data_IF_329429268600
#
_entry.id   IF_329429268600
#
_cell.length_a   1.000
_cell.length_b   1.000
_cell.length_c   1.000
_cell.angle_alpha   90.00
_cell.angle_beta   90.00
_cell.angle_gamma   90.00
#
_symmetry.space_group_name_H-M   'P 1'
#
loop_
_entity.id
_entity.type
_entity.pdbx_description
1 polymer ?
#
# COMPACT_ATOMS: atom_id res chain seq x y z
N UNK A 1 43.80 -10.24 35.61
CA UNK A 1 44.21 -11.16 34.25
C UNK A 1 43.54 -10.91 33.61
N UNK A 2 43.61 -10.39 32.15
CA UNK A 2 43.39 -9.68 31.27
C UNK A 2 43.01 -11.33 29.84
N UNK A 3 41.54 -11.53 30.18
CA UNK A 3 41.29 -12.69 28.88
C UNK A 3 41.87 -12.04 27.46
N UNK A 4 43.08 -12.34 26.63
CA UNK A 4 42.90 -12.40 25.25
C UNK A 4 41.70 -12.63 24.76
N UNK A 5 41.17 -12.05 24.49
CA UNK A 5 39.76 -12.53 23.41
C UNK A 5 40.58 -13.24 22.38
N UNK A 6 40.35 -14.26 21.80
CA UNK A 6 41.16 -14.53 20.67
C UNK A 6 40.55 -13.57 19.45
N UNK A 7 41.73 -13.54 18.44
CA UNK A 7 41.45 -12.62 17.36
C UNK A 7 40.32 -12.91 16.52
N UNK A 8 39.77 -14.45 16.82
CA UNK A 8 38.53 -14.19 15.63
C UNK A 8 37.21 -13.95 16.36
N UNK A 9 37.11 -14.12 17.43
CA UNK A 9 36.24 -13.56 18.19
C UNK A 9 35.05 -12.45 17.52
N UNK A 10 35.68 -11.43 16.91
CA UNK A 10 34.93 -9.98 16.33
C UNK A 10 34.09 -10.67 15.22
N UNK A 11 34.99 -11.78 14.16
CA UNK A 11 34.36 -12.62 13.01
C UNK A 11 32.95 -13.50 13.19
N UNK A 12 33.21 -13.78 14.08
CA UNK A 12 32.24 -14.72 14.46
C UNK A 12 30.76 -14.15 14.89
N UNK A 13 31.35 -13.38 15.20
CA UNK A 13 30.23 -11.68 16.05
C UNK A 13 29.17 -11.68 14.91
N UNK A 14 30.33 -10.90 13.82
CA UNK A 14 29.48 -10.45 12.91
C UNK A 14 28.89 -11.44 11.60
N UNK A 15 29.25 -12.39 11.30
CA UNK A 15 28.50 -13.60 10.85
C UNK A 15 27.33 -13.97 11.67
N UNK A 16 27.57 -14.33 13.10
CA UNK A 16 26.13 -14.60 13.84
C UNK A 16 24.85 -13.55 13.55
N UNK A 17 25.29 -12.10 14.06
CA UNK A 17 25.03 -11.12 13.47
C UNK A 17 23.86 -10.96 12.11
N UNK A 18 24.82 -11.46 11.14
CA UNK A 18 24.34 -11.00 9.83
C UNK A 18 23.38 -12.44 9.15
N UNK A 19 23.89 -13.40 9.79
CA UNK A 19 23.28 -14.38 9.64
C UNK A 19 21.71 -14.56 9.94
N UNK A 20 21.66 -13.94 11.31
CA UNK A 20 20.23 -13.25 12.47
C UNK A 20 19.72 -12.67 11.81
N UNK A 21 19.99 -11.71 11.10
CA UNK A 21 19.54 -10.13 10.48
C UNK A 21 18.84 -11.10 9.00
N UNK A 22 19.75 -11.81 8.46
CA UNK A 22 19.11 -12.54 6.90
C UNK A 22 17.71 -12.94 7.48
N UNK A 23 17.38 -13.98 8.56
CA UNK A 23 16.61 -14.47 9.12
C UNK A 23 15.54 -13.75 9.73
N UNK A 24 15.63 -12.34 10.32
CA UNK A 24 14.69 -11.93 10.55
C UNK A 24 14.31 -10.62 9.62
N UNK A 25 15.21 -10.46 8.43
CA UNK A 25 14.51 -9.62 7.65
C UNK A 25 13.52 -10.40 6.26
N UNK A 26 13.78 -11.77 5.92
CA UNK A 26 12.79 -12.79 5.50
C UNK A 26 11.70 -13.13 6.25
N UNK A 27 11.88 -12.95 7.72
CA UNK A 27 10.83 -13.02 8.35
C UNK A 27 9.71 -11.83 8.37
N UNK A 28 10.40 -10.63 8.04
CA UNK A 28 9.80 -9.64 8.38
C UNK A 28 8.84 -9.30 6.96
N UNK A 29 9.62 -9.90 5.77
CA UNK A 29 9.04 -9.37 4.42
C UNK A 29 8.25 -10.76 3.99
N UNK A 30 8.38 -11.84 4.68
CA UNK A 30 7.26 -13.08 3.97
C UNK A 30 6.16 -12.60 4.70
N UNK A 31 6.06 -12.47 6.28
CA UNK A 31 4.82 -12.23 7.00
C UNK A 31 4.26 -10.37 6.86
N UNK A 32 4.48 -9.27 6.29
CA UNK A 32 4.62 -8.40 5.68
C UNK A 32 3.42 -9.12 4.24
N UNK A 33 4.21 -9.48 3.78
CA UNK A 33 3.66 -10.03 2.16
C UNK A 33 2.35 -11.07 2.54
N UNK A 34 2.45 -11.80 3.57
CA UNK A 34 1.50 -13.00 3.95
C UNK A 34 0.02 -11.97 4.82
N UNK A 35 0.41 -10.98 5.21
CA UNK A 35 -0.34 -10.05 6.21
C UNK A 35 -1.25 -9.34 5.02
N UNK A 36 -0.35 -8.92 4.31
CA UNK A 36 -1.44 -8.31 2.74
C UNK A 36 -2.04 -8.84 2.10
N UNK A 37 -1.66 -10.34 2.24
CA UNK A 37 -3.25 -11.08 1.35
C UNK A 37 -4.80 -11.17 2.60
N UNK A 38 -4.49 -11.35 3.68
CA UNK A 38 -5.35 -11.23 4.47
C UNK A 38 -6.51 -10.56 4.14
N UNK A 39 -8.11 -10.82 3.85
CA UNK A 39 -9.12 -10.36 3.32
C UNK A 39 -9.36 -9.35 4.42
N UNK A 40 -8.81 -8.47 5.53
CA UNK A 40 -9.51 -7.56 6.37
C UNK A 40 -7.73 -6.94 6.66
N UNK A 41 -6.82 -6.98 5.95
CA UNK A 41 -5.64 -6.34 6.37
C UNK A 41 -5.54 -5.13 5.28
N UNK A 42 -5.05 -4.09 6.13
CA UNK A 42 -5.18 -2.64 6.01
C UNK A 42 -4.07 -2.11 4.83
N UNK A 43 -3.33 -3.56 4.40
CA UNK A 43 -2.02 -3.95 3.35
C UNK A 43 -2.38 -4.52 2.05
N UNK A 44 -3.42 -5.02 2.29
CA UNK A 44 -4.19 -5.55 0.90
C UNK A 44 -4.03 -4.63 -0.10
N UNK A 45 -4.61 -3.67 0.02
CA UNK A 45 -4.73 -2.36 -0.99
C UNK A 45 -3.10 -2.37 -1.98
N UNK A 46 -2.08 -2.36 -0.88
CA UNK A 46 -0.50 -2.32 -1.47
C UNK A 46 -0.01 -3.34 -2.41
N UNK A 47 -0.54 -4.88 -2.10
CA UNK A 47 -0.25 -5.89 -2.51
C UNK A 47 -1.80 -6.82 -3.73
N UNK A 48 -2.40 -6.93 -2.95
CA UNK A 48 -3.79 -7.39 -3.54
C UNK A 48 -4.10 -6.82 -4.53
N UNK A 49 -4.39 -5.46 -4.48
CA UNK A 49 -5.12 -4.33 -5.03
C UNK A 49 -4.35 -3.85 -6.21
N UNK A 50 -2.93 -3.55 -5.84
CA UNK A 50 -1.95 -3.26 -6.38
C UNK A 50 -1.48 -4.04 -7.37
N UNK A 51 -0.55 -4.90 -6.92
CA UNK A 51 0.90 -5.58 -7.66
C UNK A 51 -0.05 -6.87 -8.46
N UNK A 52 -1.11 -7.58 -7.76
CA UNK A 52 -1.83 -8.19 -8.38
C UNK A 52 -2.64 -8.07 -9.41
N UNK A 53 -2.70 -6.52 -9.34
CA UNK A 53 -3.96 -5.84 -10.12
C UNK A 53 -3.47 -5.62 -11.51
N UNK A 54 -1.60 -5.38 -11.72
CA UNK A 54 -1.16 -5.69 -12.76
C UNK A 54 -0.65 -6.43 -13.51
N UNK A 55 -0.59 -7.75 -12.53
CA UNK A 55 -0.12 -9.66 -12.90
C UNK A 55 -1.23 -10.11 -12.07
N UNK A 56 -2.30 -10.27 -12.66
CA UNK A 56 -3.83 -11.18 -11.95
C UNK A 56 -3.20 -12.49 -11.91
N UNK A 57 -2.26 -12.69 -12.83
CA UNK A 57 -2.67 -14.49 -12.64
C UNK A 57 -1.08 -14.86 -13.38
N UNK A 58 -0.59 -16.28 -13.67
CA UNK A 58 0.14 -16.49 -13.97
C UNK A 58 0.65 -16.68 -15.65
N UNK A 59 -0.46 -16.59 -16.41
CA UNK A 59 -0.56 -16.15 -17.24
C UNK A 59 -0.15 -14.56 -17.97
N UNK A 60 -0.52 -13.82 -17.35
CA UNK A 60 -0.45 -12.29 -17.25
C UNK A 60 0.73 -12.02 -16.52
N UNK A 61 1.57 -12.65 -15.98
CA UNK A 61 2.97 -12.01 -14.74
C UNK A 61 3.61 -11.63 -15.71
N UNK A 62 3.90 -11.52 -17.08
CA UNK A 62 5.29 -11.06 -17.57
C UNK A 62 4.84 -10.00 -18.23
N UNK A 63 5.52 -8.86 -18.49
CA UNK A 63 5.53 -7.55 -19.46
C UNK A 63 7.02 -7.25 -20.05
N UNK A 64 6.68 -6.36 -21.03
CA UNK A 64 8.09 -5.72 -21.82
C UNK A 64 8.65 -4.59 -20.32
N UNK A 65 7.99 -3.92 -19.85
CA UNK A 65 8.60 -3.41 -18.91
C UNK A 65 8.36 -3.79 -17.52
N UNK A 66 8.76 -3.36 -16.70
CA UNK A 66 8.19 -3.98 -15.09
C UNK A 66 7.01 -2.54 -14.74
N UNK A 67 5.93 -2.82 -14.57
CA UNK A 67 4.70 -1.91 -14.11
C UNK A 67 4.87 -1.78 -12.82
N UNK A 68 5.55 -0.51 -12.32
CA UNK A 68 5.61 0.16 -10.94
C UNK A 68 4.02 0.28 -10.63
N UNK A 69 3.49 -0.43 -9.85
CA UNK A 69 2.11 -0.10 -8.94
C UNK A 69 3.02 1.53 -8.62
N UNK A 70 1.97 2.60 -8.17
CA UNK A 70 2.33 3.83 -8.00
C UNK A 70 1.79 4.11 -6.93
N UNK A 71 2.17 4.84 -5.65
CA UNK A 71 1.04 4.75 -4.16
C UNK A 71 0.80 3.40 -4.52
N UNK A 72 -0.40 3.27 -3.55
CA UNK A 72 -1.23 2.00 -2.64
C UNK A 72 -0.92 0.73 -4.03
N UNK A 73 -0.18 0.78 -5.10
CA UNK A 73 -0.20 -0.54 -6.11
C UNK A 73 1.31 -0.88 -5.85
N UNK A 74 2.58 -0.34 -4.47
CA UNK A 74 3.48 -0.96 -4.96
C UNK A 74 3.57 -1.74 -3.59
N UNK A 75 4.28 -2.83 -3.87
CA UNK A 75 4.39 -3.93 -2.90
C UNK A 75 5.08 -3.40 -1.79
N UNK A 76 5.93 -2.58 -1.93
CA UNK A 76 7.08 -2.11 -0.94
C UNK A 76 6.37 -2.27 0.59
N UNK A 77 5.34 -0.95 0.23
CA UNK A 77 4.05 0.11 1.22
C UNK A 77 3.99 -0.97 2.14
N UNK A 78 3.69 -2.61 1.59
CA UNK A 78 3.13 -3.74 2.54
C UNK A 78 4.26 -4.42 3.17
N UNK A 79 5.15 -4.00 3.44
CA UNK A 79 6.59 -4.70 4.06
C UNK A 79 7.54 -3.70 4.69
N UNK A 80 6.81 -2.50 4.71
CA UNK A 80 7.82 -1.52 5.58
C UNK A 80 6.75 -1.73 7.00
N UNK A 81 5.90 -1.52 7.04
CA UNK A 81 5.16 -1.28 8.39
C UNK A 81 6.25 -2.48 9.45
N UNK A 82 6.88 -3.80 9.34
CA UNK A 82 7.22 -4.78 9.18
C UNK A 82 8.98 -4.86 9.32
N UNK A 83 9.12 -4.16 8.71
CA UNK A 83 10.80 -3.54 8.43
C UNK A 83 10.88 -2.27 9.57
N UNK A 84 10.13 -1.66 9.75
CA UNK A 84 9.99 -0.90 10.86
C UNK A 84 10.61 -1.51 11.85
N UNK A 85 9.05 -2.11 12.47
CA UNK A 85 9.35 -3.54 13.46
C UNK A 85 10.12 -3.53 14.08
N UNK A 86 11.01 -4.53 12.96
CA UNK A 86 12.29 -5.16 12.84
C UNK A 86 13.56 -4.23 13.50
N UNK A 87 13.35 -3.58 12.68
CA UNK A 87 14.83 -2.31 12.90
C UNK A 87 14.55 -1.51 14.18
N UNK A 88 12.90 -1.39 14.95
CA UNK A 88 12.66 -0.80 16.19
C UNK A 88 13.76 -1.99 17.22
N UNK A 89 13.38 -2.79 17.17
CA UNK A 89 13.79 -4.18 17.99
C UNK A 89 15.46 -4.23 17.79
N UNK A 90 15.54 -4.51 16.73
CA UNK A 90 17.38 -4.24 16.46
C UNK A 90 17.85 -2.66 17.03
N UNK A 91 17.31 -2.00 16.83
CA UNK A 91 17.85 -0.62 17.92
C UNK A 91 18.11 -1.04 19.11
N UNK A 92 16.82 -1.31 19.68
CA UNK A 92 16.78 -1.93 21.15
C UNK A 92 17.43 -2.71 21.51
N UNK A 93 17.79 -3.55 21.01
CA UNK A 93 18.67 -4.95 21.17
C UNK A 93 20.32 -4.67 21.16
N UNK A 94 20.94 -3.69 20.05
CA UNK A 94 22.21 -4.06 19.26
C UNK A 94 22.88 -2.80 19.74
N UNK A 95 24.18 -3.18 20.20
CA UNK A 95 24.94 -1.60 19.86
C UNK A 95 24.87 -0.75 18.60
N UNK A 96 25.17 0.55 18.66
CA UNK A 96 25.42 1.29 17.84
C UNK A 96 25.69 0.79 16.39
N UNK A 97 27.33 0.26 16.54
CA UNK A 97 27.95 -0.06 15.15
C UNK A 97 27.00 -1.49 14.82
N UNK A 98 26.49 -2.35 15.71
CA UNK A 98 25.88 -4.05 15.03
C UNK A 98 24.85 -3.71 14.01
N UNK A 99 24.08 -2.01 15.43
CA UNK A 99 22.51 -2.17 14.31
C UNK A 99 22.88 -1.10 12.86
N UNK A 100 24.22 -0.55 12.67
CA UNK A 100 23.95 -0.06 11.60
C UNK A 100 24.56 -1.31 10.70
N UNK A 101 25.37 -2.34 10.73
CA UNK A 101 25.97 -3.07 9.80
C UNK A 101 24.24 -3.96 9.80
N UNK A 102 23.12 -4.37 10.85
CA UNK A 102 22.10 -5.14 10.64
C UNK A 102 21.11 -4.32 9.27
N UNK A 103 21.27 -2.75 9.63
CA UNK A 103 20.14 -2.08 8.92
C UNK A 103 20.71 -1.75 7.35
N UNK A 104 22.09 -2.04 7.12
CA UNK A 104 23.02 -2.03 5.50
C UNK A 104 22.72 -3.29 5.44
N UNK A 105 22.32 -4.06 5.71
CA UNK A 105 22.22 -5.64 5.53
C UNK A 105 20.48 -5.92 5.20
N UNK A 106 19.65 -5.34 5.44
CA UNK A 106 18.41 -5.55 5.72
C UNK A 106 17.93 -4.69 4.72
N UNK A 107 18.52 -3.23 4.22
CA UNK A 107 18.17 -2.58 2.97
C UNK A 107 18.78 -2.77 1.66
N UNK A 108 20.43 -3.65 1.69
CA UNK A 108 20.96 -4.83 0.79
C UNK A 108 19.71 -5.32 -0.13
N UNK A 109 18.91 -6.49 1.30
CA UNK A 109 18.29 -7.84 1.32
C UNK A 109 16.95 -6.96 0.56
N UNK A 110 16.40 -5.71 0.56
CA UNK A 110 15.46 -5.62 0.35
C UNK A 110 15.34 -4.83 -1.18
N UNK A 111 16.63 -4.61 -1.28
CA UNK A 111 16.83 -4.00 -3.00
C UNK A 111 17.43 -5.47 -3.62
N UNK A 112 18.00 -6.21 -2.99
CA UNK A 112 18.11 -7.29 -4.16
C UNK A 112 16.89 -8.20 -4.54
N UNK A 113 16.32 -8.51 -3.19
CA UNK A 113 14.97 -8.86 -3.25
C UNK A 113 13.97 -8.39 -4.36
N UNK A 114 13.86 -6.96 -4.55
CA UNK A 114 12.67 -6.11 -5.21
C UNK A 114 13.57 -6.64 -6.75
N UNK A 115 14.76 -6.56 -6.86
CA UNK A 115 15.30 -6.22 -8.38
C UNK A 115 14.86 -7.68 -8.70
N UNK A 116 15.40 -8.71 -7.83
CA UNK A 116 14.87 -10.24 -8.78
C UNK A 116 13.17 -10.48 -8.50
N UNK A 117 12.45 -9.55 -7.61
CA UNK A 117 10.97 -9.49 -8.03
C UNK A 117 10.19 -9.03 -9.11
N UNK A 118 11.13 -7.90 -9.12
CA UNK A 118 11.10 -6.93 -10.95
C UNK A 118 11.28 -8.08 -12.08
N UNK A 119 12.61 -8.98 -11.98
CA UNK A 119 12.99 -9.62 -13.16
C UNK A 119 11.95 -10.86 -13.26
N UNK A 120 11.14 -10.82 -12.75
CA UNK A 120 10.15 -11.96 -12.32
C UNK A 120 8.84 -12.05 -13.37
N UNK A 121 9.03 -10.73 -13.55
CA UNK A 121 7.44 -10.06 -14.52
C UNK A 121 8.22 -9.23 -15.95
N UNK A 122 9.35 -9.81 -16.35
CA UNK A 122 9.65 -8.84 -17.62
C UNK A 122 9.53 -10.63 -18.57
N UNK A 123 9.52 -10.16 -19.45
CA UNK A 123 9.81 -10.83 -20.78
C UNK A 123 11.39 -11.50 -20.92
N UNK A 124 11.86 -10.28 -20.80
CA UNK A 124 13.42 -10.56 -21.32
C UNK A 124 14.22 -10.13 -20.27
N UNK A 125 13.96 -10.93 -19.02
CA UNK A 125 14.94 -10.54 -17.90
C UNK A 125 16.29 -11.43 -18.16
N UNK A 126 17.56 -10.79 -17.92
CA UNK A 126 18.89 -11.27 -18.16
C UNK A 126 18.90 -12.11 -16.96
N UNK A 127 18.24 -13.13 -16.48
CA UNK A 127 18.31 -14.18 -15.31
C UNK A 127 17.55 -14.92 -16.49
N UNK A 128 17.30 -15.33 -17.04
CA UNK A 128 16.26 -15.95 -17.83
C UNK A 128 17.39 -17.67 -18.29
N UNK A 129 18.23 -16.86 -18.38
CA UNK A 129 19.33 -18.32 -18.87
C UNK A 129 19.70 -19.40 -17.41
N UNK A 130 19.01 -18.29 -16.31
CA UNK A 130 19.48 -19.32 -14.73
C UNK A 130 18.37 -19.83 -14.04
N UNK A 131 18.78 -21.75 -13.81
CA UNK A 131 17.79 -22.48 -13.90
C UNK A 131 16.74 -22.30 -12.24
N UNK A 132 17.80 -21.62 -11.55
CA UNK A 132 17.33 -21.44 -10.52
C UNK A 132 16.24 -20.28 -10.65
N UNK A 133 16.64 -19.17 -11.32
CA UNK A 133 15.97 -18.01 -11.57
C UNK A 133 13.89 -18.67 -12.29
N UNK A 134 14.59 -19.22 -12.94
CA UNK A 134 13.45 -20.07 -13.52
C UNK A 134 12.60 -21.09 -12.41
N UNK A 135 13.21 -21.77 -11.80
CA UNK A 135 12.64 -22.23 -11.02
C UNK A 135 11.81 -21.23 -9.12
N UNK A 136 12.66 -20.10 -9.35
CA UNK A 136 11.85 -19.14 -8.35
C UNK A 136 10.66 -18.73 -9.11
N UNK A 137 11.40 -18.26 -10.37
CA UNK A 137 9.72 -17.51 -11.35
C UNK A 137 8.38 -18.08 -10.84
N UNK A 138 8.31 -19.60 -11.74
CA UNK A 138 7.57 -20.52 -11.58
C UNK A 138 6.81 -20.55 -10.21
N UNK A 139 7.59 -20.53 -8.78
CA UNK A 139 6.96 -20.47 -7.53
C UNK A 139 5.68 -19.28 -7.73
N UNK A 140 6.64 -18.07 -7.82
CA UNK A 140 6.14 -16.34 -7.98
C UNK A 140 5.12 -16.73 -9.01
N UNK A 141 4.95 -17.29 -10.02
CA UNK A 141 3.68 -17.32 -10.67
C UNK A 141 2.52 -18.16 -9.79
N UNK A 142 2.64 -19.27 -8.80
CA UNK A 142 1.61 -19.80 -8.28
C UNK A 142 1.05 -18.82 -7.30
N UNK A 143 2.14 -18.13 -6.54
CA UNK A 143 1.96 -17.17 -5.85
C UNK A 143 1.04 -16.11 -6.66
N UNK A 144 0.67 -15.90 -7.41
CA UNK A 144 0.14 -15.00 -8.24
C UNK A 144 -1.51 -15.72 -8.99
N UNK A 145 -1.46 -17.06 -8.41
CA UNK A 145 -2.41 -17.94 -8.84
C UNK A 145 -3.04 -18.28 -7.61
N UNK A 146 -2.38 -18.40 -6.45
CA UNK A 146 -2.85 -18.67 -4.69
C UNK A 146 -2.02 -18.31 -3.80
N UNK A 147 -2.55 -18.51 -2.88
CA UNK A 147 -1.98 -17.56 -1.33
C UNK A 147 -1.17 -18.41 -1.23
N UNK A 148 -0.22 -18.54 -1.51
CA UNK A 148 0.96 -19.33 -1.33
C UNK A 148 2.31 -19.09 -1.70
N UNK A 149 3.72 -19.06 -1.15
CA UNK A 149 4.60 -18.82 -1.47
C UNK A 149 5.08 -17.30 -1.58
N UNK A 150 4.86 -16.93 -0.21
CA UNK A 150 4.98 -15.36 -0.15
C UNK A 150 6.15 -14.73 -0.33
N UNK A 151 7.27 -15.79 0.42
CA UNK A 151 8.85 -15.10 0.22
C UNK A 151 9.09 -15.25 -1.40
N UNK A 152 9.95 -14.26 -1.84
CA UNK A 152 10.49 -13.89 -3.29
C UNK A 152 11.68 -14.97 -3.63
N UNK A 153 12.65 -14.70 -2.36
CA UNK A 153 13.99 -15.13 -2.59
C UNK A 153 14.71 -15.95 -2.14
N UNK A 154 13.65 -16.91 -0.92
CA UNK A 154 14.30 -18.05 -0.57
C UNK A 154 12.70 -18.52 -0.22
N UNK A 155 12.22 -19.73 0.36
CA UNK A 155 11.24 -20.46 0.58
C UNK A 155 10.93 -21.07 1.79
N UNK A 156 12.34 -20.76 2.94
CA UNK A 156 12.43 -21.05 4.32
C UNK A 156 11.11 -20.86 5.15
N UNK A 157 10.66 -19.77 4.96
CA UNK A 157 9.55 -19.33 5.92
C UNK A 157 7.98 -19.88 5.17
N UNK A 158 7.80 -19.78 3.99
CA UNK A 158 7.18 -20.16 3.74
C UNK A 158 6.69 -22.52 3.97
N UNK A 159 8.45 -23.05 3.84
CA UNK A 159 7.94 -24.29 4.31
C UNK A 159 7.67 -24.27 5.69
N UNK A 160 8.32 -23.51 6.08
CA UNK A 160 8.28 -23.72 7.66
C UNK A 160 6.47 -23.26 8.37
N UNK A 161 5.84 -22.10 8.13
CA UNK A 161 4.62 -21.85 8.09
C UNK A 161 3.37 -22.49 6.93
N UNK A 162 3.77 -23.95 6.44
CA UNK A 162 3.55 -24.33 5.51
C UNK A 162 2.33 -23.99 4.09
N UNK A 163 3.19 -22.56 3.90
CA UNK A 163 2.31 -21.92 2.62
C UNK A 163 3.38 -22.44 1.40
N UNK A 164 4.51 -23.46 1.30
CA UNK A 164 5.33 -23.56 0.42
C UNK A 164 3.91 -24.21 -0.92
N UNK A 165 4.74 -24.18 -2.06
CA UNK A 165 3.76 -24.63 -2.92
C UNK A 165 4.72 -25.08 -4.14
N UNK A 166 5.04 -26.21 -4.82
CA UNK A 166 5.60 -26.39 -6.37
C UNK A 166 4.99 -26.89 -7.10
N UNK A 167 5.05 -26.90 -8.27
CA UNK A 167 4.45 -27.67 -9.71
C UNK A 167 5.09 -29.16 -9.54
N UNK A 168 3.74 -29.93 -9.43
CA UNK A 168 3.93 -31.22 -9.15
C UNK A 168 3.94 -31.49 -7.60
N UNK A 169 3.58 -30.86 -6.95
CA UNK A 169 3.67 -31.67 -5.25
C UNK A 169 1.93 -31.65 -5.16
N UNK A 170 1.38 -33.01 -5.17
CA UNK A 170 -0.14 -33.07 -4.71
C UNK A 170 -0.75 -32.28 -3.45
N UNK A 171 -1.49 -31.42 -3.31
CA UNK A 171 -1.73 -30.97 -2.41
C UNK A 171 -2.03 -31.63 -1.06
N UNK A 172 -1.91 -32.64 -0.60
CA UNK A 172 -2.08 -33.30 0.61
C UNK A 172 -0.90 -33.10 2.10
N UNK A 173 0.12 -32.34 1.30
CA UNK A 173 1.19 -31.77 2.44
C UNK A 173 0.68 -30.44 2.98
N UNK A 174 -0.33 -29.86 2.54
CA UNK A 174 -0.47 -28.28 3.23
C UNK A 174 -1.33 -28.46 4.84
N UNK A 175 -1.74 -29.31 5.64
CA UNK A 175 -2.73 -29.23 6.78
C UNK A 175 -1.59 -29.94 7.82
N UNK A 176 -0.58 -30.78 8.23
CA UNK A 176 0.04 -31.19 9.57
C UNK A 176 1.33 -30.08 10.06
N UNK A 177 1.80 -28.93 9.00
CA UNK A 177 2.78 -27.81 9.38
C UNK A 177 2.58 -26.91 10.68
N UNK A 178 1.57 -26.15 10.22
CA UNK A 178 0.88 -24.84 10.74
C UNK A 178 0.43 -25.45 12.40
N UNK A 179 -0.02 -26.71 12.61
CA UNK A 179 -0.65 -26.43 13.86
C UNK A 179 0.99 -27.58 15.27
N UNK A 180 1.66 -27.93 14.11
CA UNK A 180 2.81 -28.49 14.57
C UNK A 180 4.11 -27.71 15.85
N UNK A 181 4.06 -26.31 14.54
CA UNK A 181 5.14 -24.73 14.85
C UNK A 181 4.19 -24.30 15.94
N UNK A 182 3.30 -24.11 15.76
CA UNK A 182 2.60 -23.28 16.84
C UNK A 182 2.84 -23.61 17.95
N UNK A 183 2.44 -24.87 18.31
CA UNK A 183 2.71 -26.01 19.52
C UNK A 183 3.65 -26.19 20.01
N UNK A 184 4.85 -25.66 18.99
CA UNK A 184 6.62 -26.01 19.48
C UNK A 184 6.90 -24.40 20.16
N UNK A 185 6.22 -23.22 19.15
CA UNK A 185 6.87 -22.14 19.79
C UNK A 185 5.99 -21.64 21.16
N UNK A 186 4.66 -22.00 21.66
CA UNK A 186 4.09 -21.75 22.74
C UNK A 186 4.55 -22.54 23.89
N UNK A 187 5.19 -24.30 23.60
CA UNK A 187 6.05 -24.48 24.40
C UNK A 187 7.28 -24.32 25.00
N UNK A 188 8.02 -23.81 23.98
CA UNK A 188 9.26 -22.92 23.55
C UNK A 188 9.10 -21.79 24.88
N UNK A 189 7.88 -20.96 24.55
CA UNK A 189 8.22 -19.43 25.40
C UNK A 189 7.50 -19.24 26.41
N UNK A 190 7.02 -21.05 26.72
CA UNK A 190 6.46 -21.13 28.65
C UNK A 190 7.59 -22.06 28.79
N UNK A 191 8.60 -21.99 28.44
CA UNK A 191 9.62 -23.11 29.11
C UNK A 191 10.68 -21.42 29.61
N UNK A 192 10.73 -20.62 28.48
CA UNK A 192 11.70 -19.30 28.80
C UNK A 192 11.46 -18.88 29.98
N UNK A 193 9.79 -18.86 29.91
CA UNK A 193 9.47 -17.57 31.18
C UNK A 193 9.98 -18.18 32.53
N UNK A 194 9.65 -19.32 32.47
CA UNK A 194 10.18 -20.33 33.54
C UNK A 194 11.17 -20.41 34.45
N UNK A 195 12.37 -20.04 33.59
CA UNK A 195 13.69 -20.17 33.66
C UNK A 195 14.18 -19.04 34.12
N UNK A 196 13.70 -17.76 33.94
CA UNK A 196 14.11 -16.94 33.74
C UNK A 196 13.53 -16.18 35.89
N UNK A 197 12.66 -16.67 36.01
CA UNK A 197 11.99 -16.53 37.65
C UNK A 197 12.96 -17.08 38.97
N UNK A 198 14.22 -17.61 38.48
CA UNK A 198 15.15 -18.24 39.28
C UNK A 198 16.68 -17.60 39.56
N UNK A 199 17.05 -16.37 38.60
CA UNK A 199 18.40 -15.90 39.13
C UNK A 199 18.02 -14.30 39.15
N UNK A 200 18.82 -14.58 40.56
CA UNK A 200 19.15 -13.02 41.31
C UNK A 200 19.80 -11.69 40.99
N UNK A 201 18.58 -11.30 42.01
CA UNK A 201 19.85 -9.50 41.66
C UNK A 201 21.13 -8.98 41.26
N UNK A 202 21.54 -8.03 40.78
CA UNK A 202 22.65 -8.19 40.63
C UNK A 202 22.65 -6.43 40.16
N UNK A 203 23.56 -5.45 41.17
CA UNK A 203 23.29 -4.23 41.09
C UNK A 203 24.55 -3.46 39.77
N UNK A 204 23.62 -3.60 38.68
CA UNK A 204 24.26 -2.96 37.29
C UNK A 204 23.65 -2.18 36.63
N UNK A 205 22.24 -1.38 37.70
CA UNK A 205 20.95 -1.09 36.94
C UNK A 205 21.19 0.49 36.58
N UNK A 206 22.00 1.20 36.66
CA UNK A 206 22.36 2.43 36.37
C UNK A 206 22.51 2.95 34.78
N UNK A 207 23.19 2.51 34.32
CA UNK A 207 23.25 3.01 32.84
C UNK A 207 22.13 2.34 31.21
N UNK A 208 21.54 1.06 31.68
CA UNK A 208 21.03 0.78 31.50
C UNK A 208 19.23 1.27 31.18
N UNK A 209 19.11 2.00 32.53
CA UNK A 209 17.90 2.88 32.49
C UNK A 209 17.76 3.96 31.95
N UNK A 210 19.01 4.69 31.66
CA UNK A 210 18.81 5.79 30.98
C UNK A 210 18.70 5.75 29.44
N UNK A 211 19.45 5.13 28.65
CA UNK A 211 19.25 4.09 27.30
C UNK A 211 17.95 3.55 27.54
N UNK A 212 16.97 2.86 28.46
CA UNK A 212 15.58 2.67 28.10
C UNK A 212 14.94 3.64 27.98
N UNK A 213 15.49 4.90 28.57
CA UNK A 213 13.64 5.99 28.63
C UNK A 213 14.07 6.84 27.93
N UNK A 214 15.02 6.59 26.60
CA UNK A 214 15.32 7.51 25.09
C UNK A 214 14.57 6.78 24.01
N UNK A 215 15.03 5.42 23.98
CA UNK A 215 14.33 4.36 22.93
C UNK A 215 13.53 4.32 23.10
N UNK A 216 12.34 4.11 23.92
CA UNK A 216 10.96 3.02 23.98
C UNK A 216 10.19 4.18 23.76
N UNK A 217 9.98 5.27 24.04
CA UNK A 217 9.25 6.58 23.33
C UNK A 217 9.59 6.84 21.79
N UNK A 218 10.52 6.62 21.21
CA UNK A 218 11.05 6.54 19.83
C UNK A 218 9.80 5.18 19.27
N UNK A 219 10.25 4.02 20.01
CA UNK A 219 10.00 2.47 19.23
C UNK A 219 8.19 2.81 19.17
N UNK A 220 7.34 3.96 20.02
CA UNK A 220 5.98 3.69 20.42
C UNK A 220 5.35 4.86 19.24
N UNK A 221 5.99 5.67 18.98
CA UNK A 221 6.00 6.74 18.01
C UNK A 221 6.08 6.76 16.59
N UNK A 222 6.70 5.67 16.34
CA UNK A 222 7.41 5.04 14.76
C UNK A 222 6.02 3.98 14.48
N UNK A 223 5.47 3.03 15.94
CA UNK A 223 4.53 2.64 15.18
C UNK A 223 2.91 3.28 15.35
N UNK A 224 2.92 4.06 15.66
CA UNK A 224 1.84 4.89 15.44
C UNK A 224 1.77 5.91 14.24
N UNK A 225 2.43 6.02 13.45
CA UNK A 225 2.55 7.01 12.25
C UNK A 225 1.69 5.83 11.20
N UNK A 226 1.79 5.18 10.96
CA UNK A 226 1.23 3.65 9.63
C UNK A 226 0.01 3.59 9.35
N UNK A 227 -1.18 4.66 10.10
CA UNK A 227 -2.30 3.86 9.80
C UNK A 227 -3.32 5.02 9.44
N UNK A 228 -2.51 6.38 8.32
CA UNK A 228 -3.90 7.51 8.04
C UNK A 228 -3.43 7.34 6.38
N UNK A 229 -4.34 5.88 5.83
CA UNK A 229 -4.20 5.08 4.65
C UNK A 229 -5.54 5.94 3.67
N UNK A 230 -5.40 6.83 2.65
CA UNK A 230 -6.26 7.04 1.41
C UNK A 230 -6.73 6.82 0.69
N UNK A 231 -8.17 5.71 0.90
CA UNK A 231 -8.37 4.93 -0.33
C UNK A 231 -8.79 5.39 -1.77
N UNK A 232 -8.19 5.29 -2.66
CA UNK A 232 -8.13 6.04 -3.90
C UNK A 232 -9.54 4.73 -4.50
N UNK A 233 -9.74 5.44 -5.50
CA UNK A 233 -11.27 5.25 -6.20
C UNK A 233 -10.37 4.17 -7.55
N UNK A 234 -11.04 3.18 -7.70
CA UNK A 234 -10.45 1.69 -8.81
C UNK A 234 -10.78 2.82 -10.36
N UNK A 235 -10.22 2.97 -10.95
CA UNK A 235 -10.44 3.79 -12.77
C UNK A 235 -10.35 2.32 -13.66
N UNK A 236 -11.67 2.75 -14.06
CA UNK A 236 -12.03 1.94 -15.28
C UNK A 236 -10.84 2.12 -16.13
N UNK A 237 -10.49 0.78 -16.92
CA UNK A 237 -10.02 0.81 -18.56
C UNK A 237 -10.60 2.10 -19.21
N UNK A 238 -9.71 2.46 -20.02
CA UNK A 238 -10.76 3.03 -21.42
C UNK A 238 -10.51 1.51 -22.05
N UNK A 239 -9.87 0.43 -22.52
CA UNK A 239 -10.05 -0.62 -23.05
C UNK A 239 -11.27 -1.77 -22.93
N UNK A 240 -11.88 -1.65 -21.27
CA UNK A 240 -12.28 -2.41 -20.73
C UNK A 240 -14.08 -1.95 -21.49
N UNK A 241 -14.70 -2.81 -21.82
CA UNK A 241 -16.32 -2.89 -21.90
C UNK A 241 -17.06 -2.43 -20.59
N UNK A 242 -18.13 -2.01 -20.38
CA UNK A 242 -18.68 -1.40 -19.64
C UNK A 242 -19.10 -3.17 -18.86
N UNK A 243 -18.89 -3.19 -17.47
CA UNK A 243 -19.17 -4.09 -16.32
C UNK A 243 -20.87 -3.93 -15.88
N UNK A 244 -21.49 -5.04 -16.48
CA UNK A 244 -23.14 -4.32 -15.98
C UNK A 244 -23.66 -4.71 -14.88
N UNK A 245 -22.73 -5.35 -13.95
CA UNK A 245 -22.66 -5.48 -12.22
C UNK A 245 -22.31 -4.29 -11.39
N UNK A 246 -21.69 -3.51 -12.33
CA UNK A 246 -20.74 -2.41 -11.75
C UNK A 246 -21.83 -0.96 -11.93
N UNK A 247 -21.23 0.18 -10.94
CA UNK A 247 -21.42 1.48 -11.09
C UNK A 247 -20.54 2.29 -11.79
N UNK A 248 -20.62 3.55 -12.68
CA UNK A 248 -19.51 4.42 -12.66
C UNK A 248 -20.15 5.98 -12.66
N UNK A 249 -19.36 6.57 -11.71
CA UNK A 249 -18.87 8.19 -11.80
C UNK A 249 -17.88 8.30 -12.89
N UNK A 250 -18.00 9.82 -13.75
CA UNK A 250 -17.73 10.11 -14.92
C UNK A 250 -16.94 11.78 -13.90
N UNK A 251 -16.00 12.40 -15.06
CA UNK A 251 -15.60 13.55 -14.81
C UNK A 251 -13.93 13.93 -15.38
N UNK A 252 -13.80 15.51 -15.04
CA UNK A 252 -12.41 15.66 -15.71
C UNK A 252 -11.92 16.63 -14.01
N UNK A 253 -10.76 15.68 -13.98
CA UNK A 253 -10.62 15.69 -12.26
C UNK A 253 -8.79 16.40 -12.54
N UNK A 254 -8.61 17.63 -12.85
CA UNK A 254 -7.23 18.50 -13.32
C UNK A 254 -6.54 19.00 -12.33
N UNK A 255 -5.21 19.31 -12.03
CA UNK A 255 -4.82 20.45 -11.37
C UNK A 255 -3.69 20.70 -12.11
N UNK A 256 -3.90 21.80 -12.01
CA UNK A 256 -3.27 22.97 -12.60
C UNK A 256 -1.91 23.61 -12.67
N UNK A 257 -1.61 23.22 -10.99
CA UNK A 257 0.02 24.13 -11.11
C UNK A 257 0.44 22.24 -9.99
N UNK A 258 1.37 21.74 -10.77
CA UNK A 258 2.28 20.64 -9.96
C UNK A 258 3.80 20.19 -10.06
N UNK A 259 4.67 20.79 -9.48
CA UNK A 259 5.57 20.24 -9.75
C UNK A 259 5.72 18.91 -8.33
N UNK A 260 5.36 19.46 -7.28
CA UNK A 260 5.11 19.03 -5.88
C UNK A 260 3.79 18.77 -5.23
N UNK A 261 2.79 19.04 -5.82
CA UNK A 261 1.16 18.78 -5.22
C UNK A 261 0.38 17.75 -5.67
N UNK A 262 -0.38 17.35 -4.72
CA UNK A 262 -1.75 16.20 -5.27
C UNK A 262 -2.76 16.63 -4.75
N UNK A 263 -3.82 16.72 -5.74
CA UNK A 263 -4.94 16.39 -5.44
C UNK A 263 -6.00 15.23 -5.93
N UNK A 264 -7.10 15.45 -4.77
CA UNK A 264 -7.92 14.45 -5.23
C UNK A 264 -9.59 15.15 -4.71
N UNK A 265 -10.36 13.98 -5.07
CA UNK A 265 -11.92 14.26 -4.61
C UNK A 265 -12.29 13.10 -3.65
N UNK A 266 -12.85 13.32 -2.60
CA UNK A 266 -13.08 12.60 -1.88
C UNK A 266 -14.97 12.22 -1.65
N UNK A 267 -14.99 11.33 -1.71
CA UNK A 267 -16.29 10.49 -1.92
C UNK A 267 -16.47 8.99 -1.05
N UNK A 268 -17.72 9.49 -0.50
CA UNK A 268 -17.68 8.58 0.50
C UNK A 268 -19.27 7.31 0.15
N UNK A 269 -18.88 5.97 0.16
CA UNK A 269 -20.57 5.28 -0.07
C UNK A 269 -20.90 5.49 1.40
N UNK A 270 -22.25 5.81 1.32
CA UNK A 270 -22.77 5.98 2.73
C UNK A 270 -23.48 4.82 3.25
N UNK A 271 -23.89 3.64 2.45
CA UNK A 271 -23.72 2.32 3.10
C UNK A 271 -22.84 2.00 3.86
N UNK A 272 -21.75 1.41 3.34
CA UNK A 272 -20.35 0.84 3.89
C UNK A 272 -19.60 2.12 4.44
N UNK A 273 -19.65 3.13 5.02
CA UNK A 273 -18.89 4.08 4.93
C UNK A 273 -17.12 4.31 4.63
N UNK A 274 -17.19 3.80 3.57
CA UNK A 274 -15.85 3.42 2.64
C UNK A 274 -15.38 4.71 2.16
N UNK A 275 -14.40 5.31 2.04
CA UNK A 275 -13.78 6.42 1.42
C UNK A 275 -13.27 5.86 -0.02
N UNK A 276 -13.36 6.91 -0.64
CA UNK A 276 -12.67 6.61 -2.37
C UNK A 276 -11.86 7.98 -2.49
N UNK A 277 -10.80 8.16 -3.14
CA UNK A 277 -10.66 9.38 -3.70
C UNK A 277 -10.04 9.27 -5.52
N UNK A 278 -10.48 9.86 -5.51
CA UNK A 278 -10.56 10.50 -7.04
C UNK A 278 -9.20 11.38 -7.53
N UNK A 279 -7.80 10.90 -8.00
CA UNK A 279 -6.62 11.74 -8.15
C UNK A 279 -7.24 12.73 -9.21
N UNK A 280 -6.35 13.83 -8.67
CA UNK A 280 -6.41 15.10 -9.95
C UNK A 280 -5.51 14.40 -10.73
N UNK A 281 -4.78 14.82 -11.89
CA UNK A 281 -4.22 14.89 -13.20
C UNK A 281 -3.78 16.12 -13.90
N UNK A 282 -2.69 16.49 -14.10
CA UNK A 282 -1.78 17.53 -15.03
C UNK A 282 -2.72 17.87 -16.09
N UNK A 283 -3.01 16.21 -16.90
CA UNK A 283 -3.26 16.45 -18.23
C UNK A 283 -4.85 16.25 -18.25
N UNK A 284 -5.63 17.13 -18.87
CA UNK A 284 -6.76 17.56 -19.02
C UNK A 284 -7.68 16.01 -19.14
N UNK A 285 -8.06 14.64 -18.44
CA UNK A 285 -8.61 13.92 -19.27
C UNK A 285 -9.56 13.75 -18.57
N UNK A 286 -10.67 13.03 -19.38
CA UNK A 286 -12.11 11.89 -18.80
C UNK A 286 -11.56 11.20 -17.97
N UNK A 287 -12.11 10.80 -16.38
CA UNK A 287 -11.61 9.91 -16.05
C UNK A 287 -13.14 8.93 -15.29
N UNK A 288 -13.05 7.77 -15.34
CA UNK A 288 -14.31 7.19 -14.96
C UNK A 288 -13.94 6.06 -14.07
N UNK A 289 -14.86 6.09 -12.88
CA UNK A 289 -14.34 5.29 -11.54
C UNK A 289 -15.22 4.24 -11.64
N UNK A 290 -14.74 3.17 -11.14
CA UNK A 290 -15.98 1.82 -10.93
C UNK A 290 -15.96 1.92 -9.66
N UNK A 291 -17.58 1.58 -9.40
CA UNK A 291 -17.97 1.54 -8.15
C UNK A 291 -19.05 0.43 -7.79
N UNK A 292 -19.24 0.03 -6.79
CA UNK A 292 -20.24 -0.70 -6.29
C UNK A 292 -21.76 0.20 -6.43
N UNK A 293 -22.76 -0.60 -7.04
CA UNK A 293 -24.21 0.62 -7.24
C UNK A 293 -24.33 1.11 -5.53
N UNK A 294 -25.03 1.93 -5.12
CA UNK A 294 -25.33 2.25 -4.01
C UNK A 294 -25.74 3.93 -3.73
N UNK A 295 -25.21 4.09 -3.02
CA UNK A 295 -25.55 5.74 -2.22
C UNK A 295 -24.22 6.38 -1.91
N UNK A 296 -24.04 7.11 -2.47
CA UNK A 296 -22.55 8.19 -2.70
C UNK A 296 -22.34 9.60 -2.35
N UNK A 297 -21.91 10.23 -1.94
CA UNK A 297 -21.40 11.71 -1.33
C UNK A 297 -20.35 11.70 -1.04
N UNK A 298 -20.14 12.89 -2.03
CA UNK A 298 -19.01 14.10 -2.23
C UNK A 298 -18.92 15.13 -1.31
N UNK A 299 -17.87 14.60 -0.27
CA UNK A 299 -17.14 15.03 0.68
C UNK A 299 -16.59 16.33 0.65
N UNK A 300 -15.22 16.50 0.15
CA UNK A 300 -13.90 17.11 0.03
C UNK A 300 -13.15 16.94 -0.98
N UNK A 301 -12.70 17.91 -1.21
CA UNK A 301 -11.17 18.16 -1.97
C UNK A 301 -10.12 17.63 -1.21
N UNK A 302 -9.20 16.85 -1.20
CA UNK A 302 -8.00 16.55 -0.67
C UNK A 302 -6.93 17.18 -1.20
N UNK A 303 -5.68 17.58 -0.39
CA UNK A 303 -4.80 18.35 -0.88
C UNK A 303 -3.68 17.50 0.01
N UNK A 304 -1.96 17.00 -1.06
CA UNK A 304 -1.03 16.70 0.08
C UNK A 304 0.35 17.34 -0.73
N UNK A 305 0.26 18.49 0.46
CA UNK A 305 1.58 19.28 -0.44
C UNK A 305 2.74 18.97 0.16
N UNK A 306 4.02 19.21 -0.76
CA UNK A 306 5.53 19.42 -0.40
C UNK A 306 6.53 17.82 0.10
N UNK A 307 8.06 18.22 -0.02
CA UNK A 307 8.56 17.23 -0.06
C UNK A 307 8.46 16.09 1.37
N UNK A 308 8.28 15.98 2.36
CA UNK A 308 7.75 15.41 3.24
C UNK A 308 6.13 15.22 3.28
N UNK A 309 4.93 15.07 2.46
CA UNK A 309 4.09 14.42 1.83
C UNK A 309 3.02 14.31 3.46
N UNK A 310 2.93 14.84 4.33
CA UNK A 310 2.67 14.42 5.84
C UNK A 310 1.50 14.75 5.96
N UNK A 311 1.17 16.02 6.03
CA UNK A 311 0.27 16.41 5.94
C UNK A 311 -1.45 16.16 4.79
N UNK A 312 -2.14 15.88 4.96
CA UNK A 312 -3.22 15.41 4.44
C UNK A 312 -3.91 16.97 4.47
N UNK A 313 -4.41 17.90 3.60
CA UNK A 313 -5.08 18.81 4.00
C UNK A 313 -6.90 18.26 3.53
N UNK A 314 -7.45 18.32 4.12
CA UNK A 314 -9.49 18.44 3.69
C UNK A 314 -9.96 19.29 3.90
N UNK A 315 -10.50 19.77 2.66
CA UNK A 315 -11.44 21.17 2.55
C UNK A 315 -12.73 20.85 2.27
N UNK A 316 -13.29 20.48 3.07
CA UNK A 316 -14.86 20.27 3.60
C UNK A 316 -15.45 20.79 1.85
N UNK A 317 -16.62 20.59 0.88
CA UNK A 317 -17.03 21.08 0.01
C UNK A 317 -18.16 21.96 0.38
N UNK A 318 -18.81 21.62 1.49
CA UNK A 318 -20.21 22.81 2.23
C UNK A 318 -19.45 23.77 2.29
N UNK A 319 -18.58 24.33 2.74
CA UNK A 319 -17.63 25.42 2.89
C UNK A 319 -17.92 26.60 1.40
N UNK A 320 -18.44 26.09 0.57
CA UNK A 320 -17.99 26.84 -1.16
C UNK A 320 -19.49 26.76 -1.31
N UNK A 321 -19.53 28.34 -2.21
CA UNK A 321 -20.81 28.63 -2.90
C UNK A 321 -20.97 27.55 -4.02
N UNK A 322 -22.33 27.30 -4.22
CA UNK A 322 -22.32 26.32 -4.92
C UNK A 322 -22.76 24.54 -4.69
N UNK A 323 -21.78 24.73 -3.68
CA UNK A 323 -21.63 23.36 -3.24
C UNK A 323 -22.91 22.04 -2.55
N UNK A 324 -23.97 22.66 -2.45
CA UNK A 324 -24.62 22.11 -1.99
C UNK A 324 -25.86 21.52 -2.63
N UNK A 325 -25.41 21.28 -4.14
CA UNK A 325 -26.09 19.93 -5.02
C UNK A 325 -24.84 19.13 -5.12
N UNK A 326 -23.84 19.67 -4.89
CA UNK A 326 -22.67 18.41 -5.04
C UNK A 326 -22.27 17.17 -3.74
N UNK A 327 -22.69 18.03 -2.81
CA UNK A 327 -22.66 17.07 -1.08
C UNK A 327 -24.27 16.33 -1.29
N UNK A 328 -25.18 16.28 -2.24
CA UNK A 328 -26.67 15.37 -1.96
C UNK A 328 -25.95 14.00 -1.96
N UNK A 329 -26.64 13.34 -1.20
CA UNK A 329 -26.65 11.57 -1.77
C UNK A 329 -26.52 11.99 -3.15
N UNK A 330 -25.87 10.94 -4.10
CA UNK A 330 -25.59 10.09 -5.26
C UNK A 330 -26.25 8.78 -5.45
N UNK A 331 -27.27 8.77 -6.10
CA UNK A 331 -27.56 7.22 -6.30
C UNK A 331 -27.25 6.74 -7.43
N UNK A 332 -26.62 5.86 -7.50
CA UNK A 332 -26.13 5.31 -8.92
C UNK A 332 -26.63 3.70 -8.69
N UNK A 333 -27.29 3.58 -9.57
CA UNK A 333 -27.46 2.02 -10.23
C UNK A 333 -26.83 0.86 -10.97
N UNK A 334 -26.90 -0.30 -10.84
CA UNK A 334 -26.07 -1.28 -11.66
C UNK A 334 -26.17 -0.79 -13.26
N UNK A 335 -24.95 -0.55 -14.03
CA UNK A 335 -24.49 -0.30 -15.31
C UNK A 335 -25.18 0.96 -15.42
N UNK A 336 -24.67 1.59 -14.76
CA UNK A 336 -24.92 3.46 -14.76
C UNK A 336 -23.51 4.31 -14.84
N UNK A 337 -23.53 5.12 -15.52
CA UNK A 337 -22.44 6.16 -15.65
C UNK A 337 -22.82 7.67 -15.05
N UNK A 338 -22.54 7.79 -14.29
CA UNK A 338 -23.29 9.28 -13.78
C UNK A 338 -21.83 9.96 -13.68
N UNK A 339 -21.97 11.26 -14.31
CA UNK A 339 -21.51 12.27 -13.95
C UNK A 339 -21.40 13.45 -13.03
N UNK A 340 -20.29 13.64 -12.98
CA UNK A 340 -20.31 14.55 -11.48
C UNK A 340 -19.75 15.92 -11.93
N UNK A 341 -18.94 16.40 -12.40
CA UNK A 341 -18.81 17.54 -12.48
C UNK A 341 -17.21 17.20 -13.29
N UNK A 342 -16.48 18.42 -13.55
CA UNK A 342 -15.18 18.92 -14.04
C UNK A 342 -14.43 19.55 -13.10
N UNK A 343 -13.79 19.15 -11.63
CA UNK A 343 -13.30 19.63 -11.16
C UNK A 343 -11.56 20.05 -11.76
N UNK A 344 -11.41 21.26 -11.22
CA UNK A 344 -9.92 22.09 -11.55
C UNK A 344 -9.50 22.32 -10.03
N UNK A 345 -8.18 22.27 -9.72
CA UNK A 345 -7.97 22.39 -8.71
C UNK A 345 -5.91 23.37 -8.72
N UNK A 346 -5.67 24.44 -8.01
CA UNK A 346 -4.69 25.04 -8.87
C UNK A 346 -4.18 25.26 -7.19
N UNK A 347 -2.95 24.77 -6.92
CA UNK A 347 -2.17 25.14 -5.66
C UNK A 347 -1.23 26.18 -5.71
N UNK A 348 -1.06 27.41 -5.16
CA UNK A 348 -0.31 28.23 -4.84
C UNK A 348 0.63 27.68 -3.48
N UNK A 349 1.79 27.68 -3.83
CA UNK A 349 2.89 27.90 -2.36
C UNK A 349 3.08 29.31 -2.05
N UNK A 350 2.95 29.74 -1.16
CA UNK A 350 3.45 30.66 -0.62
C UNK A 350 4.86 30.55 0.23
N UNK A 351 5.84 30.71 0.11
CA UNK A 351 7.02 30.91 0.59
C UNK A 351 7.37 31.31 1.56
N UNK A 352 7.20 30.95 2.47
CA UNK A 352 7.38 30.95 3.90
C UNK A 352 8.86 30.74 4.39
N UNK A 353 9.12 31.26 5.59
CA UNK A 353 10.76 31.45 6.07
C UNK A 353 10.47 29.94 7.08
N UNK A 354 9.60 29.76 7.60
CA UNK A 354 9.19 28.21 8.44
C UNK A 354 8.05 27.31 7.75
N UNK A 355 7.39 27.56 7.29
CA UNK A 355 6.19 26.71 6.34
C UNK A 355 6.05 26.90 5.52
N UNK A 356 5.55 26.82 4.51
CA UNK A 356 5.29 27.29 3.01
C UNK A 356 3.64 27.02 3.15
N UNK A 357 2.83 28.06 3.34
CA UNK A 357 1.29 28.20 3.12
C UNK A 357 1.01 27.66 1.79
N UNK A 358 -0.09 26.89 2.20
CA UNK A 358 -0.61 26.04 0.72
C UNK A 358 -1.94 26.61 0.41
N UNK A 359 -1.67 27.38 -0.60
CA UNK A 359 -3.30 28.49 -0.80
C UNK A 359 -3.87 27.26 -1.67
N UNK A 360 -5.03 26.62 -1.54
CA UNK A 360 -5.63 25.79 -2.65
C UNK A 360 -6.57 26.63 -3.21
N UNK A 361 -7.04 26.67 -4.26
CA UNK A 361 -8.04 27.02 -5.56
C UNK A 361 -8.83 26.32 -5.90
N UNK A 362 -10.29 26.20 -6.22
CA UNK A 362 -10.79 24.89 -6.98
C UNK A 362 -12.26 25.38 -7.25
N UNK A 363 -12.57 24.49 -8.56
CA UNK A 363 -13.32 25.12 -9.04
C UNK A 363 -14.09 23.55 -9.89
N UNK A 364 -15.79 23.96 -10.35
CA UNK A 364 -16.36 22.71 -10.39
C UNK A 364 -17.09 23.13 -11.76
N UNK A 365 -16.76 22.85 -12.79
CA UNK A 365 -18.18 23.08 -13.83
C UNK A 365 -18.65 22.14 -14.51
N UNK A 366 -20.03 22.56 -14.91
CA UNK A 366 -20.61 21.55 -15.72
C UNK A 366 -20.66 21.54 -16.74
N UNK A 367 -19.65 20.69 -17.54
CA UNK A 367 -19.77 20.63 -19.48
C UNK A 367 -20.21 19.46 -19.58
N UNK A 368 -21.49 18.97 -18.65
CA UNK A 368 -21.89 17.62 -19.33
C UNK A 368 -22.11 16.83 -20.56
N UNK A 369 -21.96 17.93 -21.75
CA UNK A 369 -22.19 17.47 -23.36
C UNK A 369 -21.14 17.25 -23.64
N UNK A 370 -19.98 18.10 -23.28
CA UNK A 370 -18.58 17.55 -24.09
C UNK A 370 -17.77 16.64 -23.29
N UNK A 371 -18.25 16.46 -21.84
CA UNK A 371 -17.11 15.45 -21.15
C UNK A 371 -18.20 14.02 -21.77
N UNK A 372 -19.60 14.11 -21.37
CA UNK A 372 -19.89 12.77 -21.68
C UNK A 372 -19.55 12.08 -23.43
N UNK A 373 -19.42 13.37 -23.95
CA UNK A 373 -18.94 12.89 -25.57
C UNK A 373 -17.99 11.71 -25.42
N UNK A 374 -16.82 12.86 -24.70
CA UNK A 374 -15.38 12.43 -24.53
C UNK A 374 -15.39 10.66 -24.05
N UNK A 375 -16.48 10.95 -22.72
CA UNK A 375 -16.64 9.58 -22.19
C UNK A 375 -16.53 8.14 -22.89
N UNK A 376 -17.80 8.19 -23.48
CA UNK A 376 -18.36 7.59 -24.81
C UNK A 376 -17.85 7.45 -25.86
N UNK A 377 -16.73 8.60 -26.19
CA UNK A 377 -15.79 7.74 -27.16
C UNK A 377 -14.77 6.79 -26.81
N UNK A 378 -14.54 7.19 -25.30
CA UNK A 378 -13.04 6.72 -24.66
C UNK A 378 -13.76 5.24 -24.13
N UNK A 379 -15.05 4.63 -23.61
CA UNK A 379 -15.50 3.96 -23.07
C UNK A 379 -16.64 3.47 -23.34
N UNK A 380 -16.79 1.86 -24.34
CA UNK A 380 -17.51 1.03 -25.04
C UNK A 380 -18.52 0.39 -23.99
N UNK A 381 -19.90 0.14 -24.25
CA UNK A 381 -20.92 -0.76 -23.66
C UNK A 381 -21.43 0.09 -22.67
N UNK A 382 -21.28 1.60 -22.47
CA UNK A 382 -22.38 1.85 -21.78
C UNK A 382 -23.53 2.51 -22.62
N UNK A 383 -24.26 2.07 -21.90
CA UNK A 383 -25.71 2.17 -22.16
C UNK A 383 -26.78 2.91 -21.52
N UNK A 384 -26.46 3.03 -20.20
CA UNK A 384 -27.63 3.91 -19.04
C UNK A 384 -26.19 5.61 -18.80
N UNK A 385 -26.12 6.31 -19.87
CA UNK A 385 -25.71 7.54 -19.25
C UNK A 385 -26.57 8.68 -18.47
N UNK A 386 -27.12 9.09 -18.07
CA UNK A 386 -27.98 10.22 -17.62
C UNK A 386 -28.14 11.09 -19.14
N UNK A 387 -29.06 11.71 -19.14
CA UNK A 387 -29.76 12.58 -20.11
C UNK A 387 -28.96 14.09 -19.97
N UNK A 388 -29.16 13.92 -18.51
CA UNK A 388 -28.84 15.39 -18.04
C UNK A 388 -27.91 15.03 -16.79
N UNK A 389 -27.22 16.30 -16.37
CA UNK A 389 -25.90 16.77 -15.72
C UNK A 389 -26.93 17.14 -13.84
N UNK A 390 -25.91 16.29 -13.24
CA UNK A 390 -26.70 16.58 -11.88
C UNK A 390 -26.54 17.63 -11.44
N UNK A 391 -26.15 18.78 -11.96
CA UNK A 391 -26.26 20.08 -11.52
C UNK A 391 -27.67 20.87 -12.25
N UNK A 392 -28.18 20.32 -13.34
CA UNK A 392 -29.52 20.72 -14.09
C UNK A 392 -30.23 20.77 -13.04
N UNK A 393 -30.43 19.46 -12.36
CA UNK A 393 -32.02 19.87 -10.90
C UNK A 393 -31.70 21.20 -10.10
N UNK A 394 -30.44 21.94 -10.24
CA UNK A 394 -30.41 22.73 -9.08
C UNK A 394 -30.97 24.26 -9.95
N UNK A 395 -31.24 24.09 -11.11
CA UNK A 395 -31.19 25.20 -12.09
C UNK A 395 -32.71 25.56 -12.02
N UNK A 396 -33.16 24.05 -12.09
CA UNK A 396 -34.81 23.84 -12.67
C UNK A 396 -35.55 24.87 -10.83
N UNK A 397 -34.93 24.06 -9.71
CA UNK A 397 -35.18 24.62 -8.52
C UNK A 397 -35.16 26.39 -8.24
N UNK A 398 -35.41 26.82 -9.18
CA UNK A 398 -34.42 28.18 -8.87
C UNK A 398 -35.51 29.09 -8.06
N UNK A 399 -34.89 29.61 -7.40
CA UNK A 399 -35.06 30.69 -6.29
C UNK A 399 -34.09 30.90 -4.82
N UNK A 400 -33.79 31.74 -4.65
CA UNK A 400 -32.59 32.47 -3.72
C UNK A 400 -32.39 31.57 -2.13
N UNK A 401 -31.33 30.92 -1.96
CA UNK A 401 -31.13 31.20 -0.32
C UNK A 401 -30.75 32.53 0.26
#
# INVERSE_FOLDING_TARGET
>A
MNAMMSSDQPYLFLCAISLANYYATTLALWFGHWFAHLKRSPLAPFHVLGHHAFYPDSRHLMSARFIYGQRRQSSIYSLLPWLMVQSAIQLALLSWPSYFISLTGEIALVIVFNQIHTEFHLHDSRWNGFRWFQKARRRHALHHDDDVNYMVGDHFWDRLFGTFADYGSDGRTRIHAIRTVAATLASGLARSASSQLHSGHDESANEFTVMAKIRYPAVLLISLVVGACVSYAPIADRTEDADPASAYMYGRFHIATSETATAGLKIVNLRTGTDYVIEFKEKDHVIAIKLEPGAYRITSVVGLGGFAKAKIMEKPLEETEGSAIITRPLLISKNEALYIGDYVAKFTFKRGIVVDDLIWHWNVSDRYVETTRVFLANHKGFTHVPKRSIFFAAQELGSPL
#
